data_IF_875448755829
#
_entry.id   IF_875448755829
#
_cell.length_a   1.000
_cell.length_b   1.000
_cell.length_c   1.000
_cell.angle_alpha   90.00
_cell.angle_beta   90.00
_cell.angle_gamma   90.00
#
_symmetry.space_group_name_H-M   'P 1'
#
loop_
_entity.id
_entity.type
_entity.pdbx_description
1 polymer ?
#
# COMPACT_ATOMS: atom_id res chain seq x y z
N UNK A 1 13.16 13.98 -59.70
CA UNK A 1 12.46 13.06 -60.23
C UNK A 1 12.53 11.76 -59.73
N UNK A 2 13.60 11.15 -59.08
CA UNK A 2 13.78 10.03 -58.09
C UNK A 2 12.96 9.53 -57.46
N UNK A 3 12.31 10.50 -56.39
CA UNK A 3 11.20 10.06 -55.57
C UNK A 3 9.66 9.03 -55.80
N UNK A 4 9.57 10.13 -57.11
CA UNK A 4 8.09 9.97 -57.90
C UNK A 4 8.21 8.17 -58.21
N UNK A 5 9.80 8.11 -59.32
CA UNK A 5 9.71 6.73 -59.35
C UNK A 5 9.45 5.34 -58.30
N UNK A 6 10.51 5.41 -57.05
CA UNK A 6 10.51 4.93 -56.20
C UNK A 6 9.01 4.52 -55.66
N UNK A 7 8.04 5.46 -55.14
CA UNK A 7 7.11 5.68 -54.95
C UNK A 7 6.14 4.52 -55.62
N UNK A 8 6.35 4.95 -57.30
CA UNK A 8 5.40 4.29 -58.14
C UNK A 8 6.04 2.70 -58.26
N UNK A 9 7.14 2.60 -57.96
CA UNK A 9 8.19 0.84 -57.81
C UNK A 9 7.49 0.39 -56.34
N UNK A 10 6.93 0.95 -55.35
CA UNK A 10 6.69 0.55 -54.28
C UNK A 10 5.39 0.33 -54.38
N UNK A 11 4.54 1.02 -54.99
CA UNK A 11 3.25 1.27 -55.07
C UNK A 11 2.92 -0.33 -56.07
N UNK A 12 3.39 -0.45 -57.18
CA UNK A 12 3.30 -1.55 -57.86
C UNK A 12 3.07 -3.06 -57.48
N UNK A 13 4.67 -3.14 -56.70
CA UNK A 13 5.07 -4.48 -56.18
C UNK A 13 3.79 -4.86 -54.65
N UNK A 14 3.51 -4.14 -54.08
CA UNK A 14 2.43 -4.48 -53.37
C UNK A 14 1.24 -4.60 -53.84
N UNK A 15 0.85 -4.21 -55.22
CA UNK A 15 -0.46 -4.36 -56.30
C UNK A 15 -0.37 -5.82 -56.63
N UNK A 16 0.83 -5.96 -57.52
CA UNK A 16 1.34 -7.44 -57.33
C UNK A 16 1.56 -8.51 -56.43
N UNK A 17 1.98 -8.60 -55.09
CA UNK A 17 1.60 -9.22 -54.17
C UNK A 17 0.24 -9.09 -53.46
N UNK A 18 -0.49 -8.10 -53.91
CA UNK A 18 -2.08 -8.30 -53.44
C UNK A 18 -2.65 -9.28 -54.67
N UNK A 19 -2.72 -8.85 -55.78
CA UNK A 19 -3.26 -9.62 -57.00
C UNK A 19 -2.44 -11.16 -56.70
N UNK A 20 -1.33 -11.97 -56.28
CA UNK A 20 -0.74 -13.15 -56.44
C UNK A 20 -1.78 -13.24 -54.44
N UNK A 21 -1.56 -12.54 -54.10
CA UNK A 21 -2.58 -13.28 -52.93
C UNK A 21 -4.10 -13.75 -53.21
N UNK A 22 -4.93 -12.63 -53.38
CA UNK A 22 -6.33 -13.17 -54.14
C UNK A 22 -6.05 -14.42 -55.07
N UNK A 23 -5.12 -14.17 -55.91
CA UNK A 23 -5.07 -15.65 -56.69
C UNK A 23 -5.01 -16.95 -56.16
N UNK A 24 -4.33 -16.64 -54.82
CA UNK A 24 -3.79 -17.92 -53.80
C UNK A 24 -4.91 -18.28 -53.01
N UNK A 25 -5.93 -17.14 -52.69
CA UNK A 25 -7.35 -17.57 -51.57
C UNK A 25 -8.24 -18.17 -52.89
N UNK A 26 -7.90 -17.58 -54.20
CA UNK A 26 -9.29 -18.68 -54.82
C UNK A 26 -8.73 -19.76 -55.46
N UNK A 27 -7.73 -20.23 -55.04
CA UNK A 27 -7.63 -21.79 -55.21
C UNK A 27 -8.40 -22.71 -54.33
N UNK A 28 -9.10 -23.88 -54.74
CA UNK A 28 -9.08 -24.71 -54.12
C UNK A 28 -8.15 -25.44 -53.24
N UNK A 29 -8.47 -26.24 -52.43
CA UNK A 29 -7.33 -26.80 -51.73
C UNK A 29 -6.81 -28.69 -52.32
N UNK A 30 -7.75 -28.68 -53.15
CA UNK A 30 -7.30 -30.21 -54.08
C UNK A 30 -6.24 -29.31 -54.74
N UNK A 31 -6.26 -28.51 -55.95
CA UNK A 31 -5.50 -27.70 -56.45
C UNK A 31 -4.12 -27.00 -56.10
N UNK A 32 -4.58 -26.72 -54.85
CA UNK A 32 -3.37 -26.36 -53.96
C UNK A 32 -2.18 -27.19 -53.61
N UNK A 33 -3.04 -28.72 -52.96
CA UNK A 33 -2.06 -29.49 -52.89
C UNK A 33 -1.16 -30.34 -53.80
N UNK A 34 -2.25 -30.55 -55.23
CA UNK A 34 -1.22 -30.63 -56.92
C UNK A 34 -0.35 -29.68 -57.17
N UNK A 35 -0.26 -28.11 -56.45
CA UNK A 35 0.80 -27.72 -56.72
C UNK A 35 2.04 -27.58 -56.07
N UNK A 36 1.51 -27.96 -54.70
CA UNK A 36 2.91 -28.19 -54.02
C UNK A 36 3.64 -29.70 -54.10
N UNK A 37 2.68 -30.32 -54.41
CA UNK A 37 3.21 -32.17 -54.77
C UNK A 37 4.22 -31.80 -56.07
N UNK A 38 4.12 -30.95 -57.23
CA UNK A 38 5.01 -30.14 -58.04
C UNK A 38 5.09 -31.56 -59.19
N UNK A 39 4.39 -32.18 -59.28
CA UNK A 39 4.87 -33.67 -60.07
C UNK A 39 5.40 -34.98 -59.37
N UNK A 40 5.45 -35.00 -57.76
CA UNK A 40 6.17 -35.90 -56.97
C UNK A 40 4.94 -36.43 -57.10
N UNK A 41 5.96 -37.90 -57.44
CA UNK A 41 4.69 -39.27 -56.59
C UNK A 41 4.14 -40.02 -55.33
N UNK A 42 3.47 -39.53 -55.02
CA UNK A 42 3.26 -39.79 -53.59
C UNK A 42 2.19 -40.59 -53.16
N UNK A 43 2.13 -41.93 -52.52
CA UNK A 43 1.16 -42.15 -51.66
C UNK A 43 -0.30 -41.52 -51.46
N UNK A 44 -1.43 -42.77 -51.93
CA UNK A 44 -2.43 -42.33 -51.90
C UNK A 44 -3.09 -41.63 -50.75
N UNK A 45 -2.75 -42.04 -49.31
CA UNK A 45 -2.97 -42.06 -48.03
C UNK A 45 -1.79 -40.35 -47.72
N UNK A 46 -0.83 -40.60 -47.95
CA UNK A 46 -0.15 -39.09 -47.57
C UNK A 46 -0.93 -38.05 -48.33
N UNK A 47 -1.32 -37.78 -49.59
CA UNK A 47 -2.38 -36.81 -50.17
C UNK A 47 -3.44 -36.83 -49.52
N UNK A 48 -4.15 -37.81 -48.97
CA UNK A 48 -5.33 -37.59 -48.13
C UNK A 48 -4.86 -36.37 -46.82
N UNK A 49 -3.65 -37.22 -45.76
CA UNK A 49 -3.40 -36.11 -44.91
C UNK A 49 -3.03 -34.88 -45.08
N UNK A 50 -2.39 -34.81 -46.24
CA UNK A 50 -2.33 -33.64 -46.99
C UNK A 50 -3.09 -32.54 -47.29
N UNK A 51 -4.09 -33.29 -47.69
CA UNK A 51 -5.21 -32.61 -48.62
C UNK A 51 -6.12 -32.02 -46.97
N UNK A 52 -6.21 -32.95 -46.37
CA UNK A 52 -7.14 -32.84 -44.78
C UNK A 52 -6.20 -31.42 -44.14
N UNK A 53 -4.93 -31.33 -44.30
CA UNK A 53 -4.19 -30.46 -43.90
C UNK A 53 -4.53 -28.98 -44.52
N UNK A 54 -4.37 -28.62 -45.31
CA UNK A 54 -4.58 -27.56 -46.31
C UNK A 54 -6.68 -27.56 -46.02
N UNK A 55 -7.68 -28.20 -46.07
CA UNK A 55 -8.71 -28.24 -46.05
C UNK A 55 -8.95 -27.01 -44.60
N UNK A 56 -8.58 -27.93 -43.52
CA UNK A 56 -8.32 -27.33 -42.31
C UNK A 56 -7.74 -26.06 -41.94
N UNK A 57 -6.66 -25.62 -42.55
CA UNK A 57 -6.29 -23.88 -43.07
C UNK A 57 -7.54 -23.18 -43.65
N UNK A 58 -8.49 -23.50 -44.78
CA UNK A 58 -9.46 -23.13 -45.66
C UNK A 58 -10.56 -22.45 -45.14
N UNK A 59 -11.07 -23.59 -44.04
CA UNK A 59 -12.33 -23.41 -43.32
C UNK A 59 -11.97 -22.52 -42.14
N UNK A 60 -10.99 -22.33 -41.59
CA UNK A 60 -10.99 -21.29 -40.92
C UNK A 60 -10.42 -20.13 -41.26
N UNK A 61 -10.54 -19.80 -42.67
CA UNK A 61 -11.00 -18.54 -43.27
C UNK A 61 -11.85 -17.93 -43.22
N UNK A 62 -12.95 -19.38 -43.10
CA UNK A 62 -14.45 -18.67 -43.06
C UNK A 62 -14.84 -18.75 -41.73
N UNK A 63 -14.13 -18.83 -40.65
CA UNK A 63 -14.01 -19.17 -39.15
C UNK A 63 -14.08 -17.32 -38.94
N UNK A 64 -15.51 -16.69 -39.55
CA UNK A 64 -15.48 -15.45 -38.71
C UNK A 64 -16.33 -15.53 -37.34
N UNK A 65 -15.57 -16.14 -36.29
CA UNK A 65 -16.55 -16.24 -34.90
C UNK A 65 -16.31 -14.08 -34.63
N UNK A 66 -17.48 -13.87 -34.05
CA UNK A 66 -17.48 -12.23 -33.61
C UNK A 66 -16.73 -12.85 -31.63
N UNK A 67 -16.76 -13.19 -31.40
CA UNK A 67 -16.11 -13.21 -30.16
C UNK A 67 -15.01 -13.74 -29.62
N UNK A 68 -14.30 -13.26 -29.01
CA UNK A 68 -12.78 -13.36 -28.38
C UNK A 68 -12.63 -14.53 -27.69
N UNK A 69 -14.00 -14.94 -27.26
CA UNK A 69 -13.81 -16.06 -26.03
C UNK A 69 -13.41 -17.67 -27.30
N UNK A 70 -14.79 -17.71 -28.05
CA UNK A 70 -14.98 -18.71 -29.04
C UNK A 70 -13.95 -19.02 -30.17
N UNK A 71 -12.94 -17.43 -30.43
CA UNK A 71 -11.39 -17.94 -30.55
C UNK A 71 -10.52 -18.30 -29.80
N UNK A 72 -10.57 -18.02 -28.65
CA UNK A 72 -9.45 -18.54 -27.28
C UNK A 72 -9.51 -20.15 -27.57
N UNK A 73 -11.31 -20.71 -27.23
CA UNK A 73 -11.34 -22.05 -27.15
C UNK A 73 -10.98 -23.17 -28.53
N UNK A 74 -11.13 -22.37 -29.47
CA UNK A 74 -10.99 -22.48 -30.87
C UNK A 74 -9.54 -23.38 -30.89
N UNK A 75 -8.58 -22.14 -30.20
CA UNK A 75 -7.35 -22.22 -30.59
C UNK A 75 -6.35 -23.01 -29.17
N UNK A 76 -6.76 -23.13 -28.26
CA UNK A 76 -6.97 -24.16 -27.19
C UNK A 76 -7.18 -25.54 -27.69
N UNK A 77 -8.31 -25.84 -28.36
CA UNK A 77 -8.23 -27.14 -28.81
C UNK A 77 -6.77 -27.69 -29.89
N UNK A 78 -6.51 -26.70 -30.97
CA UNK A 78 -5.70 -27.11 -32.20
C UNK A 78 -4.45 -26.82 -31.25
N UNK A 79 -3.89 -26.02 -30.59
CA UNK A 79 -2.94 -25.62 -29.90
C UNK A 79 -2.40 -26.39 -28.41
N UNK A 80 -2.58 -27.26 -28.50
CA UNK A 80 -2.49 -28.63 -27.46
C UNK A 80 -1.14 -29.10 -26.94
N UNK A 81 -0.61 -30.38 -26.09
CA UNK A 81 0.53 -29.97 -25.91
C UNK A 81 1.16 -31.27 -26.98
N UNK A 82 0.38 -32.19 -27.73
CA UNK A 82 0.77 -32.56 -29.06
C UNK A 82 1.47 -31.96 -30.11
N UNK A 83 0.68 -30.97 -30.58
CA UNK A 83 1.71 -29.52 -31.67
C UNK A 83 2.48 -28.94 -30.87
N UNK A 84 3.07 -28.88 -29.69
CA UNK A 84 3.97 -28.36 -29.20
C UNK A 84 5.04 -29.79 -29.60
N UNK A 85 4.91 -30.80 -28.73
CA UNK A 85 5.75 -31.95 -29.14
C UNK A 85 6.30 -32.24 -30.58
N UNK A 86 5.19 -31.76 -31.45
CA UNK A 86 6.04 -32.64 -32.68
C UNK A 86 6.45 -30.82 -33.71
N UNK A 87 6.57 -30.06 -32.66
CA UNK A 87 7.16 -29.07 -33.20
C UNK A 87 6.41 -28.18 -34.43
N UNK A 88 5.23 -28.70 -34.23
CA UNK A 88 4.06 -28.18 -35.63
C UNK A 88 3.18 -26.57 -35.01
N UNK A 89 4.06 -26.36 -33.91
CA UNK A 89 3.71 -24.72 -33.58
C UNK A 89 3.73 -23.63 -34.28
N UNK A 90 4.96 -23.55 -34.93
CA UNK A 90 5.11 -22.62 -35.87
C UNK A 90 4.03 -22.48 -37.36
N UNK A 91 3.81 -23.90 -37.99
CA UNK A 91 2.62 -23.41 -38.55
C UNK A 91 1.22 -23.35 -38.02
N UNK A 92 1.16 -23.79 -36.72
CA UNK A 92 -0.34 -23.40 -36.51
C UNK A 92 -0.13 -22.12 -35.90
N UNK A 93 1.13 -20.89 -35.77
CA UNK A 93 1.44 -19.64 -35.70
C UNK A 93 0.76 -19.06 -36.48
N UNK A 94 0.51 -19.09 -37.79
CA UNK A 94 -0.56 -18.81 -38.59
C UNK A 94 -1.74 -19.04 -38.83
N UNK A 95 -2.42 -19.55 -37.23
CA UNK A 95 -3.25 -20.16 -36.37
C UNK A 95 -4.86 -19.04 -36.11
N UNK A 96 -3.56 -17.96 -35.44
CA UNK A 96 -3.97 -16.68 -35.11
C UNK A 96 -3.26 -15.65 -34.73
N UNK A 97 -4.03 -14.62 -34.60
CA UNK A 97 -3.31 -13.08 -33.68
C UNK A 97 -2.19 -13.60 -32.64
N UNK A 98 -1.25 -13.53 -32.47
CA UNK A 98 0.21 -13.14 -31.50
C UNK A 98 -0.57 -12.95 -30.04
N UNK A 99 -1.36 -12.28 -29.98
CA UNK A 99 -2.60 -12.03 -28.59
C UNK A 99 -3.25 -13.26 -28.12
N UNK A 100 -3.70 -14.29 -28.96
CA UNK A 100 -4.07 -15.67 -28.46
C UNK A 100 -3.31 -16.30 -28.00
N UNK A 101 -2.29 -16.49 -28.60
CA UNK A 101 -0.72 -17.33 -27.83
C UNK A 101 -0.35 -17.15 -26.83
N UNK A 102 -0.72 -15.85 -26.33
CA UNK A 102 -0.05 -15.19 -25.22
C UNK A 102 -0.48 -16.64 -24.27
N UNK A 103 -0.17 -17.42 -23.40
CA UNK A 103 -0.39 -17.79 -22.22
C UNK A 103 -0.16 -17.19 -21.10
N UNK A 104 -0.55 -16.02 -21.49
CA UNK A 104 -0.34 -15.04 -20.12
C UNK A 104 -1.71 -15.28 -19.19
N UNK A 105 -2.58 -15.85 -19.87
CA UNK A 105 -3.92 -16.81 -19.13
C UNK A 105 -3.50 -18.16 -18.45
N UNK A 106 -2.49 -18.46 -18.25
CA UNK A 106 -2.05 -19.83 -17.75
C UNK A 106 -0.36 -18.83 -16.41
N UNK A 107 -1.36 -17.81 -15.85
CA UNK A 107 -0.54 -17.70 -14.36
C UNK A 107 -1.50 -18.42 -13.67
N UNK A 108 -0.23 -19.50 -13.13
CA UNK A 108 -0.91 -20.46 -11.90
C UNK A 108 -1.75 -20.07 -11.38
N UNK A 109 -3.06 -20.00 -10.98
CA UNK A 109 -4.17 -19.85 -9.75
C UNK A 109 -3.37 -19.30 -8.71
N UNK A 110 -2.73 -20.74 -8.15
CA UNK A 110 -1.72 -20.27 -6.80
C UNK A 110 -0.89 -18.88 -7.00
N UNK A 111 -0.27 -18.18 -7.99
CA UNK A 111 0.55 -17.57 -8.16
C UNK A 111 -0.33 -16.15 -8.13
N UNK A 112 -1.42 -16.11 -8.65
CA UNK A 112 -2.38 -14.77 -8.59
C UNK A 112 -3.32 -14.73 -7.41
N UNK A 113 -3.13 -15.93 -6.51
CA UNK A 113 -3.89 -15.56 -5.09
C UNK A 113 -2.62 -15.67 -4.43
N UNK A 114 -1.41 -15.87 -4.38
CA UNK A 114 -0.28 -15.22 -3.77
C UNK A 114 0.10 -13.42 -4.05
N UNK A 115 0.14 -13.29 -5.27
CA UNK A 115 -0.19 -11.51 -5.48
C UNK A 115 -1.36 -11.20 -4.82
N UNK A 116 -2.45 -11.61 -5.09
CA UNK A 116 -3.41 -10.63 -3.83
C UNK A 116 -3.20 -11.20 -2.05
N UNK A 117 -2.77 -11.69 -1.95
CA UNK A 117 -2.34 -12.21 -0.24
C UNK A 117 -1.26 -10.88 -0.21
N UNK A 118 -0.42 -11.30 -0.81
CA UNK A 118 0.96 -9.62 -0.38
C UNK A 118 0.27 -8.42 -1.10
N UNK A 119 -0.81 -8.18 -1.52
CA UNK A 119 -1.43 -7.05 -1.75
C UNK A 119 -2.24 -6.76 -0.64
N UNK A 120 -2.88 -7.47 -0.28
CA UNK A 120 -3.94 -7.62 0.81
C UNK A 120 -3.15 -7.43 2.35
N UNK A 121 -2.26 -7.85 2.33
CA UNK A 121 -1.25 -7.58 3.94
C UNK A 121 -0.46 -6.36 3.75
N UNK A 122 0.13 -6.07 2.92
CA UNK A 122 0.82 -4.70 2.23
C UNK A 122 -0.34 -3.38 2.88
N UNK A 123 -1.68 -3.77 2.23
CA UNK A 123 -2.78 -2.55 2.44
C UNK A 123 -2.73 -2.51 3.85
N UNK A 124 -3.19 -3.71 4.53
CA UNK A 124 -3.63 -3.71 5.36
C UNK A 124 -2.35 -3.17 7.05
N UNK A 125 -1.40 -3.36 6.22
CA UNK A 125 0.00 -2.93 7.06
C UNK A 125 0.18 -1.24 7.25
N UNK A 126 -0.49 -0.51 5.73
CA UNK A 126 -0.64 1.00 5.64
C UNK A 126 -1.67 1.20 6.51
N UNK A 127 -2.70 0.45 7.06
CA UNK A 127 -4.19 0.57 7.42
C UNK A 127 -4.40 0.48 9.02
N UNK A 128 -3.26 0.15 9.26
CA UNK A 128 -2.22 0.22 10.85
C UNK A 128 -2.69 1.93 11.43
N UNK A 129 -2.73 2.13 12.55
CA UNK A 129 -2.91 3.96 12.83
C UNK A 129 -1.70 3.92 13.13
N UNK A 130 -0.49 3.66 13.79
CA UNK A 130 1.08 3.39 13.99
C UNK A 130 1.90 4.08 12.78
N UNK A 131 1.38 3.63 11.37
CA UNK A 131 1.91 3.19 9.82
C UNK A 131 1.48 4.84 9.09
N UNK A 132 0.02 5.00 9.44
CA UNK A 132 -1.03 6.13 8.76
C UNK A 132 -2.00 6.41 9.94
N UNK A 133 -1.84 8.15 9.89
CA UNK A 133 -2.92 8.48 10.17
C UNK A 133 -3.95 8.80 9.33
N UNK A 134 -5.58 9.11 9.61
CA UNK A 134 -6.91 9.21 8.81
C UNK A 134 -6.84 10.75 8.86
N UNK A 135 -7.14 11.49 8.01
CA UNK A 135 -7.32 12.98 7.95
C UNK A 135 -8.39 13.27 8.54
N UNK A 136 -8.60 14.18 9.59
CA UNK A 136 -9.61 14.40 10.36
C UNK A 136 -11.02 15.00 9.43
N UNK A 137 -10.46 15.97 8.52
CA UNK A 137 -11.95 16.80 7.99
C UNK A 137 -12.79 15.88 7.17
N UNK A 138 -13.92 15.58 6.88
CA UNK A 138 -15.03 15.00 6.40
C UNK A 138 -14.86 15.28 4.92
N UNK A 139 -14.06 16.71 4.74
CA UNK A 139 -13.66 16.88 3.18
C UNK A 139 -12.68 16.25 2.44
N UNK A 140 -12.01 15.95 3.62
CA UNK A 140 -10.75 15.44 2.94
C UNK A 140 -10.78 13.90 2.36
N UNK A 141 -11.02 13.41 1.73
CA UNK A 141 -11.45 12.84 0.80
C UNK A 141 -11.02 12.40 -0.97
N UNK A 142 -10.29 11.21 -1.30
CA UNK A 142 -10.25 11.25 -2.59
C UNK A 142 -10.78 10.29 -3.39
N UNK A 143 -11.11 10.01 -4.39
CA UNK A 143 -12.15 9.59 -4.90
C UNK A 143 -11.19 8.51 -6.37
N UNK A 144 -10.73 7.64 -6.22
CA UNK A 144 -9.93 7.05 -7.58
C UNK A 144 -11.07 5.80 -8.29
N UNK A 145 -11.36 5.45 -9.31
CA UNK A 145 -11.83 4.53 -9.91
C UNK A 145 -13.46 4.68 -9.59
N UNK A 146 -14.10 5.68 -9.03
CA UNK A 146 -15.52 5.65 -8.71
C UNK A 146 -15.07 5.45 -7.66
N UNK A 147 -14.69 4.69 -6.64
CA UNK A 147 -14.09 4.72 -5.15
C UNK A 147 -13.79 5.80 -4.75
N UNK A 148 -14.73 6.22 -3.56
CA UNK A 148 -14.44 7.07 -2.20
C UNK A 148 -14.06 6.66 -1.05
N UNK A 149 -12.50 7.11 -0.37
CA UNK A 149 -11.46 6.63 0.84
C UNK A 149 -11.43 8.53 1.40
N UNK A 150 -11.39 8.39 2.71
CA UNK A 150 -11.25 8.88 3.62
C UNK A 150 -9.30 8.90 3.34
N UNK A 151 -8.77 10.13 2.80
CA UNK A 151 -7.41 10.49 3.26
C UNK A 151 -6.60 9.78 4.30
N UNK A 152 -5.66 9.36 4.14
CA UNK A 152 -4.70 8.77 5.44
C UNK A 152 -3.19 9.55 4.80
N UNK A 153 -2.77 9.95 5.84
CA UNK A 153 -1.27 10.31 5.76
C UNK A 153 -0.19 9.36 6.29
N UNK A 154 1.17 9.22 5.64
CA UNK A 154 1.90 8.18 6.48
C UNK A 154 2.18 8.65 7.74
N UNK A 155 2.77 8.15 8.65
CA UNK A 155 3.57 8.53 9.77
C UNK A 155 5.26 8.60 9.55
N UNK A 156 5.45 8.19 8.93
CA UNK A 156 6.98 7.84 8.48
C UNK A 156 7.15 7.36 7.01
N UNK A 157 8.46 8.23 6.94
CA UNK A 157 9.22 7.76 5.42
C UNK A 157 9.06 6.43 5.01
N UNK A 158 8.73 6.10 3.35
CA UNK A 158 8.56 5.16 2.49
C UNK A 158 9.16 3.80 3.16
N UNK A 159 10.95 4.73 3.16
CA UNK A 159 11.66 3.88 3.13
C UNK A 159 12.13 2.93 5.00
N UNK A 160 11.66 3.84 6.06
CA UNK A 160 11.17 3.34 7.39
C UNK A 160 10.37 2.46 7.59
N UNK A 161 9.37 2.79 7.02
CA UNK A 161 7.96 1.92 6.80
C UNK A 161 8.22 0.60 6.27
N UNK A 162 9.08 0.13 4.76
CA UNK A 162 9.33 -0.67 4.54
C UNK A 162 10.28 -1.77 5.21
N UNK A 163 11.01 -0.91 5.89
CA UNK A 163 12.08 -1.62 6.99
C UNK A 163 11.15 -2.29 8.20
N UNK A 164 9.89 -1.50 8.75
CA UNK A 164 9.55 -1.94 9.77
C UNK A 164 8.44 -3.13 9.05
N UNK A 165 7.58 -2.71 7.84
CA UNK A 165 6.92 -4.67 7.51
C UNK A 165 8.11 -5.58 6.92
N UNK A 166 9.42 -5.05 6.66
CA UNK A 166 9.84 -6.69 6.44
C UNK A 166 10.54 -7.50 7.79
N UNK A 167 10.62 -6.49 8.51
CA UNK A 167 10.56 -7.03 10.49
C UNK A 167 9.46 -7.61 10.69
N UNK A 168 8.40 -7.11 10.60
CA UNK A 168 7.00 -7.76 11.56
C UNK A 168 6.69 -9.05 10.41
N UNK A 169 6.57 -8.46 9.10
CA UNK A 169 6.60 -10.01 8.08
C UNK A 169 7.11 -10.64 6.98
N UNK A 170 7.47 -11.53 7.89
CA UNK A 170 8.71 -13.02 7.44
C UNK A 170 8.18 -13.37 6.54
N UNK A 171 6.14 -13.72 6.23
CA UNK A 171 6.44 -14.83 5.52
C UNK A 171 6.55 -14.83 4.01
N UNK A 172 6.50 -13.38 3.47
CA UNK A 172 7.11 -13.00 2.08
C UNK A 172 8.26 -11.34 1.65
N UNK A 173 9.10 -12.54 0.67
CA UNK A 173 10.08 -12.05 0.52
C UNK A 173 9.86 -10.64 -0.50
N UNK A 174 9.27 -9.49 0.13
CA UNK A 174 8.34 -8.20 -0.59
C UNK A 174 9.56 -7.83 -1.20
N UNK A 175 9.95 -6.94 -2.33
CA UNK A 175 11.25 -6.00 -2.73
C UNK A 175 10.44 -4.05 -1.90
N UNK A 176 11.18 -3.41 -1.76
CA UNK A 176 10.69 -2.09 -1.57
C UNK A 176 9.97 -1.78 -2.76
N UNK A 177 10.09 -1.66 -3.79
CA UNK A 177 9.82 -1.34 -5.13
C UNK A 177 8.04 -2.12 -5.27
N UNK A 178 7.90 -3.43 -4.43
CA UNK A 178 6.92 -4.04 -4.85
C UNK A 178 5.52 -3.10 -3.83
N UNK A 179 6.53 -3.35 -2.59
CA UNK A 179 5.90 -2.68 -1.14
C UNK A 179 4.71 -0.97 -1.71
N UNK A 180 6.08 -0.24 -2.41
CA UNK A 180 5.46 1.01 -3.28
C UNK A 180 4.15 1.27 -3.98
N UNK A 181 4.25 0.02 -4.69
CA UNK A 181 3.48 -0.18 -5.73
C UNK A 181 2.29 -0.48 -4.90
N UNK A 182 2.46 -1.49 -3.91
CA UNK A 182 0.81 -1.79 -3.48
C UNK A 182 0.45 -1.06 -2.38
N UNK A 183 0.84 0.37 -1.83
CA UNK A 183 0.55 1.35 -1.41
C UNK A 183 -0.81 1.76 -2.21
N UNK A 184 -2.13 1.85 -1.04
CA UNK A 184 -3.27 2.62 -1.39
C UNK A 184 -3.62 3.60 -2.03
N UNK A 185 -4.48 3.86 -2.70
CA UNK A 185 -3.99 5.47 -3.32
C UNK A 185 -4.71 6.55 -2.28
N UNK A 186 -5.60 6.04 -1.13
CA UNK A 186 -6.17 7.34 -0.41
C UNK A 186 -4.93 6.82 1.01
N UNK A 187 -4.08 6.28 0.82
CA UNK A 187 -2.55 6.46 1.39
C UNK A 187 -1.70 7.86 0.65
N UNK A 188 -1.50 9.11 1.63
CA UNK A 188 -0.65 9.76 1.01
C UNK A 188 0.29 10.06 2.10
N UNK A 189 1.70 10.31 1.14
CA UNK A 189 3.09 11.14 1.86
C UNK A 189 2.47 12.10 2.34
N UNK A 190 2.93 13.27 3.29
CA UNK A 190 2.08 14.03 4.15
C UNK A 190 3.06 15.78 3.62
N UNK A 191 2.66 16.29 3.15
CA UNK A 191 3.28 17.60 2.70
C UNK A 191 3.80 18.08 3.88
N UNK A 192 5.20 18.44 3.43
CA UNK A 192 5.55 19.36 5.29
C UNK A 192 4.97 19.83 6.34
N UNK A 193 4.38 21.19 5.64
CA UNK A 193 2.74 21.44 6.54
C UNK A 193 1.33 20.32 7.42
N UNK A 194 1.82 19.15 6.89
CA UNK A 194 0.51 18.13 7.23
C UNK A 194 1.23 17.00 7.94
N UNK A 195 2.57 16.77 8.42
CA UNK A 195 3.34 16.19 8.80
C UNK A 195 2.42 16.28 10.54
N UNK A 196 2.61 15.09 10.85
CA UNK A 196 1.70 14.61 12.59
C UNK A 196 3.48 14.37 13.32
N UNK A 197 3.99 15.16 12.66
CA UNK A 197 5.23 15.73 14.15
C UNK A 197 4.20 16.17 15.44
N UNK A 198 4.55 15.24 16.91
CA UNK A 198 4.04 15.98 17.86
C UNK A 198 4.14 17.44 17.59
N UNK A 199 3.69 18.60 17.84
CA UNK A 199 3.52 19.62 17.98
C UNK A 199 3.94 20.16 19.19
N UNK A 200 3.69 19.51 19.94
CA UNK A 200 3.59 19.61 21.86
C UNK A 200 5.10 20.35 21.81
N UNK A 201 5.41 21.05 22.85
CA UNK A 201 6.73 21.87 22.92
C UNK A 201 7.66 20.47 23.56
N UNK A 202 7.04 19.64 24.18
CA UNK A 202 7.50 18.29 25.02
C UNK A 202 8.48 17.60 24.31
N UNK A 203 8.26 17.57 22.95
CA UNK A 203 8.80 16.37 22.24
C UNK A 203 10.07 17.74 21.09
N UNK A 204 9.89 18.59 20.39
CA UNK A 204 10.16 19.61 19.90
C UNK A 204 11.39 20.30 21.03
N UNK A 205 11.02 20.10 22.96
CA UNK A 205 12.41 20.79 23.52
C UNK A 205 13.29 19.02 23.51
N UNK A 206 12.72 18.45 23.57
CA UNK A 206 13.53 16.99 23.89
C UNK A 206 14.67 16.78 22.56
N UNK A 207 14.05 17.34 21.50
CA UNK A 207 14.09 17.00 20.32
C UNK A 207 15.37 18.36 19.71
N UNK A 208 15.35 19.27 20.62
CA UNK A 208 16.41 20.20 20.72
C UNK A 208 17.55 19.86 21.30
N UNK A 209 17.25 19.28 22.47
CA UNK A 209 18.45 19.00 23.17
C UNK A 209 19.17 18.27 23.05
N UNK A 210 18.56 16.71 22.50
CA UNK A 210 19.61 15.71 21.51
C UNK A 210 20.45 16.30 20.50
N UNK A 211 19.94 17.27 19.85
CA UNK A 211 20.34 17.59 18.45
C UNK A 211 21.29 18.35 18.81
N UNK A 212 21.37 18.94 20.25
CA UNK A 212 22.45 19.86 21.05
C UNK A 212 23.26 19.05 21.35
N UNK A 213 22.87 17.56 22.30
CA UNK A 213 24.20 17.22 22.66
C UNK A 213 24.89 16.14 21.41
N UNK A 214 23.98 15.89 20.51
CA UNK A 214 24.70 15.20 19.39
C UNK A 214 25.88 16.00 18.59
N UNK A 215 25.51 17.80 18.32
CA UNK A 215 26.18 18.41 17.81
C UNK A 215 27.59 18.61 18.21
N UNK A 216 27.69 18.88 19.98
CA UNK A 216 28.51 18.79 20.81
C UNK A 216 29.66 17.19 20.92
N UNK A 217 28.94 16.11 20.42
CA UNK A 217 29.66 14.86 20.22
C UNK A 217 29.70 14.48 21.99
N UNK A 218 28.32 14.73 22.41
CA UNK A 218 28.28 14.22 23.94
C UNK A 218 27.04 12.21 23.43
N UNK A 219 26.74 12.71 22.54
CA UNK A 219 25.60 11.68 22.28
C UNK A 219 25.71 11.39 20.67
N UNK A 220 26.06 9.66 19.76
CA UNK A 220 25.91 9.35 18.56
C UNK A 220 24.51 9.87 17.97
N UNK A 221 23.37 9.02 19.10
CA UNK A 221 22.04 9.40 18.04
C UNK A 221 21.62 10.55 17.82
N UNK A 222 20.86 11.39 16.86
CA UNK A 222 20.26 12.53 17.03
C UNK A 222 18.42 12.71 17.00
N UNK A 223 17.74 11.56 16.65
CA UNK A 223 16.31 11.57 17.09
C UNK A 223 15.81 10.89 18.53
N UNK A 224 15.51 11.70 19.22
CA UNK A 224 15.50 11.65 20.52
C UNK A 224 14.26 10.34 20.71
N UNK A 225 13.35 9.96 19.32
CA UNK A 225 13.02 8.30 19.56
C UNK A 225 13.75 7.56 19.81
N UNK A 226 15.22 7.66 19.91
CA UNK A 226 15.83 6.37 19.97
C UNK A 226 16.19 6.39 20.93
N UNK A 227 15.73 6.77 22.05
CA UNK A 227 15.65 6.29 23.85
C UNK A 227 15.00 5.31 23.68
N UNK A 228 13.90 4.58 22.51
CA UNK A 228 13.72 3.56 22.90
C UNK A 228 14.85 2.29 22.94
N UNK A 229 16.20 2.42 22.48
CA UNK A 229 17.02 1.47 22.57
C UNK A 229 17.48 1.07 23.86
N UNK A 230 17.06 1.91 24.60
CA UNK A 230 17.34 1.63 26.45
C UNK A 230 16.47 0.85 26.76
N UNK A 231 15.30 0.42 26.33
CA UNK A 231 13.82 -0.48 26.19
C UNK A 231 14.22 -1.76 25.88
N UNK A 232 13.65 -2.95 26.40
CA UNK A 232 13.94 -4.00 26.28
C UNK A 232 13.85 -4.10 24.56
N UNK A 233 13.93 -5.28 23.76
CA UNK A 233 13.42 -5.31 22.40
C UNK A 233 12.53 -6.75 22.45
N UNK A 234 11.41 -6.21 21.91
CA UNK A 234 10.53 -5.69 21.35
C UNK A 234 10.15 -4.83 22.94
N UNK A 235 10.14 -3.36 22.65
CA UNK A 235 9.61 -2.22 23.90
C UNK A 235 8.32 -2.61 24.10
N UNK A 236 8.05 -2.66 25.58
CA UNK A 236 6.63 -2.60 25.80
C UNK A 236 5.95 -1.24 26.41
N UNK A 237 4.91 -1.46 26.84
CA UNK A 237 4.30 -0.16 27.81
C UNK A 237 4.86 -0.11 28.32
N UNK A 238 5.47 -0.94 29.40
CA UNK A 238 5.60 -1.35 31.01
C UNK A 238 7.22 -0.80 31.15
N UNK A 239 8.12 -1.04 29.58
CA UNK A 239 9.55 -0.33 29.35
C UNK A 239 9.32 0.85 29.37
N UNK A 240 8.43 1.21 28.56
CA UNK A 240 8.41 2.89 28.46
C UNK A 240 8.11 3.28 30.00
N UNK A 241 6.97 3.09 30.79
CA UNK A 241 6.37 3.38 31.93
C UNK A 241 7.46 3.02 33.44
N UNK A 242 8.70 2.96 32.66
CA UNK A 242 9.99 2.28 33.26
C UNK A 242 9.98 1.68 35.09
N UNK A 243 8.39 0.55 34.33
CA UNK A 243 7.88 -0.27 35.72
C UNK A 243 8.95 -1.33 35.32
N UNK A 244 8.94 -1.58 34.18
CA UNK A 244 10.07 -3.00 33.79
C UNK A 244 11.16 -3.20 34.48
N UNK A 245 10.88 -4.59 35.19
CA UNK A 245 11.83 -4.88 36.01
C UNK A 245 13.48 -4.58 34.89
N UNK A 246 13.74 -5.37 34.31
CA UNK A 246 14.84 -5.58 33.25
C UNK A 246 15.51 -4.46 33.14
N UNK A 247 15.01 -3.20 32.60
CA UNK A 247 15.20 -1.86 31.84
C UNK A 247 15.04 -0.73 32.80
N UNK A 248 14.55 -0.85 33.83
CA UNK A 248 14.21 -0.17 34.78
C UNK A 248 16.01 1.07 35.18
N UNK A 249 16.99 0.21 35.16
CA UNK A 249 17.90 0.71 35.55
C UNK A 249 18.94 1.47 34.56
N UNK A 250 18.70 0.85 33.48
CA UNK A 250 19.38 1.33 31.44
C UNK A 250 19.23 2.94 31.56
N UNK A 251 20.31 3.12 31.27
CA UNK A 251 20.44 4.54 30.78
C UNK A 251 21.18 5.03 29.96
N UNK A 252 21.30 5.93 28.82
CA UNK A 252 21.73 6.57 27.77
C UNK A 252 23.03 6.40 27.91
N UNK A 253 23.66 5.78 26.95
CA UNK A 253 25.46 5.96 26.59
C UNK A 253 25.62 6.99 26.62
N UNK A 254 26.32 7.68 27.06
CA UNK A 254 27.22 9.35 26.69
C UNK A 254 28.79 9.13 26.36
N UNK A 255 29.11 9.10 25.26
CA UNK A 255 30.76 9.67 24.85
C UNK A 255 31.54 10.84 25.82
N UNK A 256 32.36 10.46 26.05
CA UNK A 256 33.70 11.27 26.63
C UNK A 256 33.51 13.11 26.17
N UNK A 257 33.31 13.68 27.19
CA UNK A 257 32.89 15.43 27.08
C UNK A 257 33.62 16.01 28.43
N UNK A 258 34.25 17.00 27.98
CA UNK A 258 34.43 18.10 29.33
C UNK A 258 33.17 18.83 30.29
N UNK A 259 32.89 18.55 31.03
CA UNK A 259 31.99 18.74 31.63
C UNK A 259 31.68 20.23 32.17
N UNK A 260 32.57 20.76 32.17
CA UNK A 260 32.77 22.25 32.84
C UNK A 260 32.45 23.22 31.44
N UNK A 261 32.45 22.66 30.09
CA UNK A 261 32.90 24.09 28.90
C UNK A 261 30.85 24.32 28.67
N UNK A 262 31.31 25.67 28.55
CA UNK A 262 30.20 26.29 28.34
C UNK A 262 29.06 26.14 27.20
N UNK A 263 28.23 25.68 26.98
CA UNK A 263 27.16 26.04 25.75
C UNK A 263 25.89 26.27 25.69
N UNK A 264 25.21 26.66 24.67
CA UNK A 264 23.96 27.27 24.53
C UNK A 264 23.01 26.02 23.70
N UNK A 265 22.03 26.03 24.16
CA UNK A 265 20.66 25.59 23.11
C UNK A 265 19.27 25.90 23.24
N UNK A 266 18.89 25.72 22.31
CA UNK A 266 17.04 26.11 22.53
C UNK A 266 16.33 25.50 23.17
N UNK A 267 15.31 26.12 24.28
CA UNK A 267 14.02 25.44 24.10
C UNK A 267 13.24 26.89 24.39
N UNK A 268 11.69 26.24 23.95
CA UNK A 268 10.18 26.09 24.11
C UNK A 268 9.76 26.80 25.13
N UNK A 269 9.28 27.66 25.96
CA UNK A 269 9.41 28.25 27.30
C UNK A 269 7.80 29.16 27.24
N UNK A 270 7.15 28.51 28.10
CA UNK A 270 6.13 29.67 28.33
C UNK A 270 6.34 30.69 29.25
N UNK A 271 6.07 32.16 28.50
CA UNK A 271 6.49 33.36 28.87
C UNK A 271 5.03 34.04 29.25
N UNK A 272 4.93 34.58 30.54
CA UNK A 272 3.53 35.46 31.12
C UNK A 272 3.94 36.79 30.46
N UNK A 273 3.21 37.55 29.40
CA UNK A 273 3.71 38.80 29.06
C UNK A 273 2.77 39.62 30.13
N UNK A 274 2.12 40.85 30.44
CA UNK A 274 1.29 41.87 30.42
C UNK A 274 1.10 42.54 28.97
N UNK A 275 0.38 42.87 28.37
CA UNK A 275 -0.42 43.09 27.29
C UNK A 275 -1.27 44.05 28.14
N UNK A 276 -1.35 45.72 27.06
CA UNK A 276 -2.35 46.37 27.21
C UNK A 276 -2.83 46.12 26.15
N UNK A 277 -4.26 45.52 26.34
CA UNK A 277 -5.37 45.59 25.13
C UNK A 277 -6.39 46.04 25.56
N UNK A 278 -6.74 47.36 24.62
CA UNK A 278 -8.19 48.17 24.84
C UNK A 278 -7.46 49.06 25.87
N UNK A 279 -6.26 49.62 26.49
CA UNK A 279 -6.70 50.28 27.36
C UNK A 279 -6.29 49.20 29.35
N UNK A 280 -6.83 48.09 29.19
CA UNK A 280 -7.00 47.32 30.09
C UNK A 280 -5.80 46.32 30.21
N UNK A 281 -4.82 46.33 31.24
CA UNK A 281 -3.98 45.34 31.35
C UNK A 281 -4.56 43.48 31.56
N UNK A 282 -4.12 42.76 30.71
CA UNK A 282 -4.00 41.57 30.04
C UNK A 282 -3.19 41.37 30.38
N UNK A 283 -2.53 39.80 31.29
CA UNK A 283 -1.66 38.54 31.30
C UNK A 283 -1.81 37.75 30.13
N UNK A 284 -1.21 38.08 29.22
CA UNK A 284 -0.93 36.71 28.12
C UNK A 284 -0.32 35.58 27.75
N UNK A 285 -0.18 34.66 28.09
CA UNK A 285 0.87 33.72 27.85
C UNK A 285 1.30 33.28 26.26
N UNK A 286 2.31 32.87 26.15
CA UNK A 286 2.79 33.21 25.19
C UNK A 286 4.12 32.04 25.16
N UNK A 287 4.08 30.96 23.91
CA UNK A 287 5.05 30.00 23.58
C UNK A 287 6.40 30.80 22.95
N UNK A 288 7.80 30.64 23.83
CA UNK A 288 8.94 31.71 23.29
C UNK A 288 9.98 30.58 23.20
N UNK A 289 10.79 30.84 21.97
CA UNK A 289 11.70 30.00 22.03
C UNK A 289 13.03 30.72 22.02
N UNK A 290 13.28 30.93 23.05
CA UNK A 290 14.39 30.94 24.07
C UNK A 290 16.14 30.41 23.92
N UNK A 291 16.92 30.96 24.06
CA UNK A 291 18.86 30.05 24.35
C UNK A 291 19.20 30.28 25.56
N UNK A 292 19.47 29.20 25.91
CA UNK A 292 19.91 28.50 27.47
C UNK A 292 21.21 28.65 27.74
N UNK A 293 21.84 29.07 28.27
CA UNK A 293 23.39 28.87 28.65
C UNK A 293 24.02 28.10 29.92
N UNK A 294 24.11 27.21 29.28
CA UNK A 294 24.67 26.26 30.70
C UNK A 294 25.91 25.50 29.87
N UNK A 295 26.34 24.87 31.21
CA UNK A 295 27.62 23.48 30.62
C UNK A 295 26.92 22.32 29.98
N UNK A 296 27.94 21.68 29.75
CA UNK A 296 27.52 20.38 29.10
C UNK A 296 27.35 19.39 30.23
N UNK A 297 27.62 19.00 31.18
CA UNK A 297 26.94 18.26 32.62
C UNK A 297 25.58 18.70 32.66
N UNK A 298 24.95 20.01 32.74
CA UNK A 298 23.92 20.31 32.76
C UNK A 298 23.05 19.77 31.88
N UNK A 299 23.54 19.91 30.23
CA UNK A 299 22.63 19.53 29.34
C UNK A 299 22.48 17.89 29.86
N UNK A 300 22.57 16.75 30.11
CA UNK A 300 23.05 15.70 30.74
C UNK A 300 22.13 15.38 31.77
N UNK A 301 22.11 16.21 32.71
CA UNK A 301 21.34 16.61 33.71
C UNK A 301 19.58 16.66 33.56
N UNK A 302 19.75 17.55 32.38
CA UNK A 302 18.49 18.09 31.94
C UNK A 302 17.81 17.06 31.14
N UNK A 303 18.43 16.24 30.54
CA UNK A 303 17.86 14.90 29.65
C UNK A 303 17.66 14.08 30.46
N UNK A 304 18.52 13.83 31.05
CA UNK A 304 17.49 12.17 32.76
C UNK A 304 16.61 12.94 33.43
N UNK A 305 16.34 14.31 33.71
CA UNK A 305 15.31 14.44 34.06
C UNK A 305 14.04 14.77 33.37
N UNK A 306 14.15 14.90 31.67
CA UNK A 306 12.94 15.02 31.15
C UNK A 306 12.88 13.55 30.66
N UNK A 307 13.93 12.63 30.57
CA UNK A 307 13.44 11.60 30.56
C UNK A 307 12.66 10.74 30.71
N UNK A 308 11.80 10.29 31.65
CA UNK A 308 10.73 9.37 32.59
C UNK A 308 9.54 9.97 32.09
N UNK A 309 9.10 11.43 31.94
CA UNK A 309 7.80 12.28 31.59
C UNK A 309 8.13 11.81 30.02
N UNK A 310 8.99 11.95 29.29
CA UNK A 310 9.20 11.43 27.98
C UNK A 310 8.72 10.16 27.45
N UNK A 311 9.29 9.24 28.06
CA UNK A 311 8.82 8.22 27.90
C UNK A 311 7.51 7.64 27.96
N UNK A 312 6.88 8.22 29.50
CA UNK A 312 5.89 8.26 29.82
C UNK A 312 4.56 8.40 28.74
N UNK A 313 5.00 9.82 27.92
CA UNK A 313 4.21 10.51 27.14
C UNK A 313 4.20 9.49 25.84
N UNK A 314 5.58 9.19 25.35
CA UNK A 314 5.89 7.97 24.29
C UNK A 314 4.55 6.90 25.04
N UNK A 315 4.13 6.42 26.04
CA UNK A 315 3.44 5.59 26.14
C UNK A 315 2.16 6.03 25.77
N UNK A 316 1.80 6.94 26.22
CA UNK A 316 0.17 7.13 26.53
C UNK A 316 0.04 7.32 24.80
N UNK A 317 0.80 8.10 23.74
CA UNK A 317 0.86 8.17 22.35
C UNK A 317 0.46 6.75 21.98
N UNK A 318 1.23 5.52 22.38
CA UNK A 318 1.30 4.17 21.70
C UNK A 318 0.06 3.64 21.97
N UNK A 319 -0.07 4.20 23.13
CA UNK A 319 -1.69 3.12 23.91
C UNK A 319 -2.39 3.80 22.84
N UNK A 320 -3.08 5.32 23.20
CA UNK A 320 -4.19 6.14 22.49
C UNK A 320 -3.99 5.75 20.89
N UNK A 321 -2.91 5.35 20.11
CA UNK A 321 -2.74 4.72 18.98
C UNK A 321 -3.57 3.38 18.63
N UNK A 322 -3.46 2.14 20.15
CA UNK A 322 -3.94 0.56 19.67
C UNK A 322 -5.52 1.05 20.13
N UNK A 323 -5.69 2.12 21.53
CA UNK A 323 -7.05 1.96 21.50
C UNK A 323 -8.07 2.64 20.29
N UNK A 324 -7.95 3.92 19.83
CA UNK A 324 -7.97 4.06 18.15
C UNK A 324 -8.38 2.81 17.25
N UNK A 325 -7.23 2.54 17.33
CA UNK A 325 -7.49 1.05 15.79
C UNK A 325 -8.54 -0.17 16.42
N UNK A 326 -8.47 -0.11 17.73
CA UNK A 326 -9.34 -1.28 18.64
C UNK A 326 -10.81 -0.74 17.97
N UNK A 327 -11.17 0.55 18.53
CA UNK A 327 -12.38 1.11 18.18
C UNK A 327 -12.95 1.01 16.40
N UNK A 328 -11.80 1.50 15.72
CA UNK A 328 -12.17 1.45 14.50
C UNK A 328 -12.29 0.39 13.53
N UNK A 329 -11.53 -0.67 14.34
CA UNK A 329 -11.91 -2.50 14.40
C UNK A 329 -13.36 -3.08 14.48
N UNK A 330 -13.80 -2.24 15.69
CA UNK A 330 -15.23 -2.80 16.67
C UNK A 330 -16.12 -1.79 15.31
N UNK A 331 -16.14 -0.48 14.91
CA UNK A 331 -16.49 0.23 14.17
C UNK A 331 -17.23 -0.79 13.08
N UNK A 332 -16.11 -1.09 12.24
CA UNK A 332 -16.18 -2.04 11.22
C UNK A 332 -16.71 -3.32 11.07
N UNK A 333 -17.12 -4.39 12.22
CA UNK A 333 -17.48 -5.34 12.25
C UNK A 333 -19.10 -4.81 12.88
N UNK A 334 -19.38 -3.94 13.40
CA UNK A 334 -20.77 -3.38 13.84
C UNK A 334 -20.99 -3.01 12.98
N UNK A 335 -20.88 -2.88 11.82
CA UNK A 335 -21.91 -2.39 10.80
C UNK A 335 -23.05 -2.99 10.48
N UNK A 336 -24.29 -2.13 10.30
CA UNK A 336 -25.39 -2.76 10.17
C UNK A 336 -25.35 -4.09 8.86
N UNK A 337 -24.87 -3.94 7.82
CA UNK A 337 -24.62 -5.17 7.02
C UNK A 337 -24.27 -5.92 7.56
N UNK A 338 -23.30 -6.54 8.68
CA UNK A 338 -22.79 -7.54 9.09
C UNK A 338 -23.37 -7.98 9.91
N UNK A 339 -24.43 -7.33 10.91
CA UNK A 339 -25.24 -7.70 12.22
C UNK A 339 -26.78 -8.55 10.60
N UNK A 340 -26.77 -7.67 10.02
CA UNK A 340 -27.85 -8.45 9.06
C UNK A 340 -27.31 -9.69 8.43
N UNK A 341 -25.96 -9.73 8.07
CA UNK A 341 -25.63 -11.24 7.38
C UNK A 341 -25.52 -12.02 8.61
N UNK A 342 -25.04 -11.59 9.85
CA UNK A 342 -25.00 -12.51 10.85
C UNK A 342 -25.99 -13.33 11.15
N UNK A 343 -27.64 -12.70 11.27
CA UNK A 343 -28.65 -13.08 11.48
C UNK A 343 -29.50 -13.55 10.02
N UNK A 344 -28.79 -13.62 8.95
CA UNK A 344 -29.47 -14.18 7.93
C UNK A 344 -30.72 -13.48 7.46
N UNK A 345 -30.67 -12.42 7.58
CA UNK A 345 -32.23 -11.22 7.41
C UNK A 345 -32.46 -11.85 5.76
N UNK A 346 -33.05 -11.58 5.32
CA UNK A 346 -32.93 -11.14 4.14
C UNK A 346 -32.98 -10.07 3.18
N UNK A 347 -31.92 -9.33 2.80
CA UNK A 347 -32.13 -8.05 2.16
C UNK A 347 -33.24 -7.96 0.76
N UNK A 348 -34.45 -7.70 1.84
CA UNK A 348 -35.02 -7.19 0.37
C UNK A 348 -34.83 -6.08 -0.36
N UNK A 349 -35.18 -6.09 -1.75
CA UNK A 349 -34.79 -5.54 -2.04
C UNK A 349 -34.55 -3.29 -2.06
N UNK A 350 -33.55 -3.45 -2.06
CA UNK A 350 -33.36 -1.54 -2.39
C UNK A 350 -34.45 -0.57 -2.99
N UNK A 351 -35.82 -0.41 -2.16
CA UNK A 351 -35.90 1.25 -2.40
C UNK A 351 -37.12 1.01 -1.02
N UNK A 352 -37.02 2.38 -0.41
CA UNK A 352 -38.02 2.82 0.11
C UNK A 352 -38.04 2.39 1.90
N UNK A 353 -37.03 2.11 2.34
CA UNK A 353 -36.90 1.94 3.90
C UNK A 353 -36.59 3.36 4.53
N UNK A 354 -37.39 4.19 5.30
CA UNK A 354 -36.82 4.94 6.32
C UNK A 354 -36.90 4.10 7.81
N UNK A 355 -36.29 3.52 8.61
CA UNK A 355 -36.52 2.67 9.50
C UNK A 355 -36.73 4.09 10.51
N UNK A 356 -37.53 3.63 11.66
CA UNK A 356 -37.96 4.92 12.49
C UNK A 356 -36.64 4.48 13.98
N UNK A 357 -36.13 5.02 14.12
CA UNK A 357 -35.05 5.55 15.17
C UNK A 357 -35.35 4.60 16.38
N UNK A 358 -36.93 4.08 16.74
CA UNK A 358 -37.25 4.11 17.84
C UNK A 358 -37.02 2.47 18.26
N UNK A 359 -36.73 1.26 17.30
CA UNK A 359 -36.31 -0.17 16.89
C UNK A 359 -34.31 0.09 17.45
N UNK A 360 -33.83 0.72 17.33
CA UNK A 360 -33.09 1.16 17.65
C UNK A 360 -32.40 1.06 18.73
N UNK A 361 -32.72 1.60 19.74
CA UNK A 361 -32.71 1.34 21.23
C UNK A 361 -32.80 0.07 21.97
N UNK A 362 -33.96 -0.71 21.35
CA UNK A 362 -34.20 -1.84 22.45
C UNK A 362 -33.44 -3.03 22.25
N UNK A 363 -32.47 -2.65 21.28
CA UNK A 363 -31.52 -4.04 20.39
C UNK A 363 -30.56 -3.43 21.29
N UNK A 364 -29.74 -2.53 21.59
CA UNK A 364 -28.83 -1.76 21.99
C UNK A 364 -28.84 -1.78 23.63
N UNK A 365 -29.73 -1.82 24.47
CA UNK A 365 -29.86 -1.82 25.66
C UNK A 365 -30.01 -3.13 26.60
N UNK A 366 -30.12 -3.97 25.91
CA UNK A 366 -30.32 -5.99 26.86
C UNK A 366 -28.55 -5.87 26.89
N UNK A 367 -27.15 -5.62 26.36
CA UNK A 367 -26.07 -5.96 27.16
C UNK A 367 -25.00 -4.65 27.27
N UNK A 368 -25.54 -3.86 27.64
CA UNK A 368 -24.57 -2.83 27.97
C UNK A 368 -24.51 -2.33 29.31
N UNK A 369 -25.53 -3.08 30.16
CA UNK A 369 -25.40 -3.12 31.83
C UNK A 369 -24.77 -3.54 32.51
N UNK A 370 -23.61 -4.78 32.03
CA UNK A 370 -22.29 -5.32 32.96
C UNK A 370 -20.97 -5.33 32.70
N UNK A 371 -20.68 -4.20 31.77
CA UNK A 371 -19.31 -3.48 31.47
C UNK A 371 -18.98 -2.20 31.67
N UNK A 372 -19.99 -1.29 32.23
CA UNK A 372 -19.79 0.22 32.59
C UNK A 372 -19.41 0.74 34.24
N UNK A 373 -19.14 -0.21 34.96
CA UNK A 373 -18.96 -0.30 36.20
C UNK A 373 -17.68 -0.42 37.01
N UNK A 374 -16.49 -0.32 35.54
CA UNK A 374 -14.82 -0.31 35.65
C UNK A 374 -14.49 1.02 35.18
N UNK A 375 -15.11 2.05 34.49
CA UNK A 375 -14.48 2.92 33.94
C UNK A 375 -14.72 4.34 34.64
N UNK A 376 -15.23 4.77 35.72
CA UNK A 376 -15.43 5.80 36.26
C UNK A 376 -15.36 6.06 38.32
N UNK A 377 -13.89 6.02 38.59
CA UNK A 377 -13.70 6.08 40.13
C UNK A 377 -12.18 6.81 39.97
N UNK A 378 -12.40 7.96 39.60
CA UNK A 378 -11.23 9.06 40.07
C UNK A 378 -11.34 10.40 40.12
N UNK A 379 -11.78 10.40 41.31
CA UNK A 379 -12.68 11.84 42.01
C UNK A 379 -11.58 12.87 41.64
N UNK A 380 -12.06 14.11 41.02
CA UNK A 380 -10.58 15.33 41.69
C UNK A 380 -10.97 15.66 43.06
N UNK A 381 -9.96 15.53 44.29
CA UNK A 381 -9.26 15.90 45.57
C UNK A 381 -7.94 16.94 45.13
N UNK A 382 -8.23 17.83 45.25
CA UNK A 382 -6.71 19.31 45.73
C UNK A 382 -6.48 19.69 44.25
#
# INVERSE_FOLDING_TARGET
>A
MKRKSFKCKTRYYRLKDKHLKEQKEKMSPKSNVKRELNGKNVPLELKKKLLSAVALKTTRNKFQSKSHKQKREFMRCVTGNTTKKYRCFNDMRNIGSYKLFSLKGLKSTKRVDIAKEIRHVIQKFYQKGENSSVAPGKKDSITFHQIKKQKRFLNDTMKNLYYKFSREEKRFNVSYALFCQHMPFWVLIPKASLRETCLCVFHENMRLLVLKMKMIGIVTQANPDDVKNVCCEPATKHCLERVCQNCKTKTIRYDDYNAEENTCYKKWILKREKLLVKGLEKVCQKNVKENFLCTKSHLVIELEKNLPNYMEHLAKIEHQHKAIDYIKWISQKITPVNILKKYKVPILGARNLRFPFTLWCGILNLRMESYFSIAFAVSPKV
#
